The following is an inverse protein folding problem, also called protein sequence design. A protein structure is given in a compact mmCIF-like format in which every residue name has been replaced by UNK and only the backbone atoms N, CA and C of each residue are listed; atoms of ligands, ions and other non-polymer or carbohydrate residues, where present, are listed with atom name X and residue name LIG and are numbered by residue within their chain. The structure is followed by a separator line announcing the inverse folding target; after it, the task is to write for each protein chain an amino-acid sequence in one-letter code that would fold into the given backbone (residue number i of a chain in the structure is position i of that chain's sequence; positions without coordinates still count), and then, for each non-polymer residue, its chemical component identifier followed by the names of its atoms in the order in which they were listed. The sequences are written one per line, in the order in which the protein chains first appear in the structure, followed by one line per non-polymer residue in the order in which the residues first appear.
data_IF_591060214935
#
_entry.id   IF_591060214935
#
_cell.length_a   1.000
_cell.length_b   1.000
_cell.length_c   1.000
_cell.angle_alpha   90.00
_cell.angle_beta   90.00
_cell.angle_gamma   90.00
#
_symmetry.space_group_name_H-M   'P 1'
#
loop_
_entity.id
_entity.type
_entity.pdbx_description
1 polymer ?
#
# COMPACT_ATOMS: atom_id res chain seq x y z
N UNK A 1 -56.72 -49.40 63.41
CA UNK A 1 -57.47 -48.21 62.58
C UNK A 1 -56.41 -47.13 62.66
N UNK A 2 -56.09 -47.35 61.27
CA UNK A 2 -55.00 -46.51 60.54
C UNK A 2 -55.65 -45.52 59.88
N UNK A 3 -55.39 -43.99 59.73
CA UNK A 3 -56.36 -42.96 59.70
C UNK A 3 -55.28 -42.46 58.27
N UNK A 4 -54.92 -42.51 57.19
CA UNK A 4 -54.31 -42.26 55.57
C UNK A 4 -54.73 -40.53 55.85
N UNK A 5 -53.38 -39.88 56.63
CA UNK A 5 -53.76 -38.17 55.93
C UNK A 5 -53.45 -38.20 54.46
N UNK A 6 -54.12 -37.78 53.26
CA UNK A 6 -53.41 -37.50 52.18
C UNK A 6 -53.63 -35.87 52.13
N UNK A 7 -52.06 -35.55 52.12
CA UNK A 7 -51.90 -33.86 51.69
C UNK A 7 -51.99 -34.18 50.06
N UNK A 8 -52.86 -33.33 49.68
CA UNK A 8 -52.86 -32.73 48.43
C UNK A 8 -51.71 -31.38 48.21
N UNK A 9 -51.20 -32.17 47.19
CA UNK A 9 -50.20 -30.89 46.87
C UNK A 9 -50.32 -29.69 45.84
N UNK A 10 -51.16 -28.79 45.65
CA UNK A 10 -51.63 -27.98 44.33
C UNK A 10 -50.43 -27.24 44.51
N UNK A 11 -49.78 -27.69 42.83
CA UNK A 11 -48.83 -27.24 41.92
C UNK A 11 -49.32 -26.01 40.96
N UNK A 12 -48.89 -24.31 41.44
CA UNK A 12 -49.53 -23.61 40.98
C UNK A 12 -47.98 -23.21 40.02
N UNK A 13 -48.51 -23.21 38.49
CA UNK A 13 -47.98 -22.81 37.52
C UNK A 13 -47.44 -21.46 37.35
N UNK A 14 -46.76 -20.95 37.60
CA UNK A 14 -46.79 -19.14 37.71
C UNK A 14 -46.36 -18.92 36.33
N UNK A 15 -46.90 -18.62 35.32
CA UNK A 15 -46.77 -18.41 33.79
C UNK A 15 -45.55 -16.86 33.92
N UNK A 16 -44.37 -16.80 33.69
CA UNK A 16 -43.13 -15.88 33.51
C UNK A 16 -43.85 -15.44 31.80
N UNK A 17 -44.91 -14.72 31.72
CA UNK A 17 -44.47 -14.01 30.20
C UNK A 17 -43.12 -13.00 30.02
N UNK A 18 -42.54 -13.87 29.81
CA UNK A 18 -41.13 -13.20 28.71
C UNK A 18 -41.51 -11.94 27.76
N UNK A 19 -41.33 -10.86 28.13
CA UNK A 19 -41.23 -9.83 26.78
C UNK A 19 -40.47 -9.40 26.45
N UNK A 20 -40.12 -10.19 24.67
CA UNK A 20 -39.49 -10.18 24.21
C UNK A 20 -39.23 -8.11 24.07
N UNK A 21 -38.38 -7.43 24.51
CA UNK A 21 -38.43 -6.08 23.98
C UNK A 21 -37.02 -5.86 23.12
N UNK A 22 -37.77 -6.09 21.70
CA UNK A 22 -36.82 -6.05 20.60
C UNK A 22 -36.57 -4.37 20.63
N UNK A 23 -35.27 -4.00 21.12
CA UNK A 23 -34.84 -2.76 20.91
C UNK A 23 -34.04 -2.62 19.58
N UNK A 24 -34.87 -1.71 18.51
CA UNK A 24 -33.83 -1.27 17.16
C UNK A 24 -32.54 -1.21 17.29
N UNK A 25 -31.61 -1.66 17.54
CA UNK A 25 -30.55 -1.57 16.66
C UNK A 25 -29.85 -0.43 15.53
N UNK A 26 -30.30 1.04 16.23
CA UNK A 26 -29.89 1.95 15.05
C UNK A 26 -27.81 1.84 14.81
N UNK A 27 -28.08 1.34 13.92
CA UNK A 27 -26.59 1.12 12.89
C UNK A 27 -26.45 2.51 12.76
N UNK A 28 -25.76 3.50 13.78
CA UNK A 28 -25.09 4.40 13.72
C UNK A 28 -23.79 4.33 12.79
N UNK A 29 -24.21 4.31 10.93
CA UNK A 29 -23.12 4.55 9.65
C UNK A 29 -22.88 6.22 10.69
N UNK A 30 -21.30 6.04 10.68
CA UNK A 30 -20.37 7.36 10.95
C UNK A 30 -20.16 7.44 9.99
N UNK A 31 -20.56 7.89 8.82
CA UNK A 31 -20.00 8.51 7.81
C UNK A 31 -18.66 9.40 8.16
N UNK A 32 -17.56 8.84 8.41
CA UNK A 32 -16.18 9.51 8.09
C UNK A 32 -16.56 11.02 7.25
N UNK A 33 -16.49 11.54 7.19
CA UNK A 33 -16.37 12.90 6.57
C UNK A 33 -14.86 12.79 6.58
N UNK A 34 -14.78 12.08 4.53
CA UNK A 34 -13.21 12.05 4.26
C UNK A 34 -12.71 13.53 4.15
N UNK A 35 -11.87 14.12 4.96
CA UNK A 35 -11.48 15.40 5.30
C UNK A 35 -10.85 15.61 3.60
N UNK A 36 -11.13 16.36 2.85
CA UNK A 36 -10.97 16.90 1.61
C UNK A 36 -9.79 17.91 1.74
N UNK A 37 -8.75 16.88 1.51
CA UNK A 37 -7.49 17.20 1.14
C UNK A 37 -7.64 18.30 -0.01
N UNK A 38 -6.62 19.64 0.48
CA UNK A 38 -6.52 20.58 -0.64
C UNK A 38 -5.70 20.00 -1.86
N UNK A 39 -6.06 20.51 -3.09
CA UNK A 39 -5.51 20.16 -4.21
C UNK A 39 -4.06 20.32 -4.47
N UNK A 40 -3.43 19.21 -4.62
CA UNK A 40 -2.00 19.41 -4.73
C UNK A 40 -1.41 19.69 -5.93
N UNK A 41 -1.03 21.05 -6.79
CA UNK A 41 -0.72 21.43 -8.12
C UNK A 41 0.82 22.08 -7.62
N UNK A 42 1.90 21.12 -8.51
CA UNK A 42 3.01 21.23 -8.84
C UNK A 42 3.83 21.07 -10.30
N UNK A 43 4.15 22.16 -10.69
CA UNK A 43 4.97 22.08 -11.51
C UNK A 43 6.38 21.43 -11.43
N UNK A 44 6.76 20.49 -12.35
CA UNK A 44 7.54 19.86 -12.44
C UNK A 44 9.40 20.69 -12.04
N UNK A 45 9.40 21.63 -12.60
CA UNK A 45 10.19 22.44 -12.27
C UNK A 45 10.15 22.92 -10.79
N UNK A 46 9.53 23.02 -9.93
CA UNK A 46 8.88 22.80 -8.32
C UNK A 46 8.83 22.21 -7.58
N UNK A 47 9.36 20.97 -7.96
CA UNK A 47 9.46 19.77 -7.26
C UNK A 47 10.76 20.13 -6.05
N UNK A 48 10.61 19.15 -4.99
CA UNK A 48 11.38 19.82 -4.08
C UNK A 48 12.46 18.03 -4.45
N UNK A 49 13.04 18.37 -4.90
CA UNK A 49 14.52 17.18 -5.58
C UNK A 49 15.69 16.59 -4.13
N UNK A 50 15.44 15.84 -3.75
CA UNK A 50 16.23 15.29 -2.29
C UNK A 50 17.14 14.05 -3.14
N UNK A 51 18.26 14.27 -3.03
CA UNK A 51 19.28 13.22 -3.45
C UNK A 51 19.69 12.32 -2.43
N UNK A 52 19.70 10.65 -2.90
CA UNK A 52 19.73 9.41 -2.10
C UNK A 52 21.58 9.68 -1.44
N UNK A 53 22.15 9.94 -0.54
CA UNK A 53 23.25 9.95 0.09
C UNK A 53 24.15 8.71 -0.55
N UNK A 54 23.45 7.82 -0.54
CA UNK A 54 24.59 6.18 -1.27
C UNK A 54 24.30 5.86 -2.58
N UNK A 55 23.74 6.78 -3.57
CA UNK A 55 23.57 6.50 -4.99
C UNK A 55 23.04 7.95 -5.78
N UNK A 56 24.70 8.30 -5.75
CA UNK A 56 24.60 9.28 -6.55
C UNK A 56 23.59 10.06 -7.85
N UNK A 57 23.18 10.92 -7.77
CA UNK A 57 22.44 11.18 -8.76
C UNK A 57 21.50 10.65 -9.28
N UNK A 58 20.97 9.70 -8.21
CA UNK A 58 19.36 9.28 -8.11
C UNK A 58 18.69 10.25 -6.93
N UNK A 59 17.13 10.96 -7.39
CA UNK A 59 16.57 11.52 -7.23
C UNK A 59 15.22 11.59 -6.65
N UNK A 60 14.60 11.71 -5.60
CA UNK A 60 12.99 11.59 -5.43
C UNK A 60 12.83 13.17 -4.90
N UNK A 61 11.22 13.12 -5.41
CA UNK A 61 10.86 14.41 -4.85
C UNK A 61 9.20 13.89 -3.96
N UNK A 62 9.03 13.86 -3.25
CA UNK A 62 7.96 13.26 -2.29
C UNK A 62 6.52 14.59 -2.66
N UNK A 63 5.25 13.80 -3.23
CA UNK A 63 3.95 14.38 -3.31
C UNK A 63 3.13 14.22 -2.31
N UNK A 64 3.34 13.15 -1.74
CA UNK A 64 2.32 12.33 -0.36
C UNK A 64 2.72 11.06 0.87
N UNK A 65 2.60 11.29 1.51
CA UNK A 65 2.91 10.35 2.40
C UNK A 65 4.53 10.29 2.64
N UNK A 66 4.99 9.55 3.84
CA UNK A 66 6.21 9.29 4.02
C UNK A 66 7.30 7.95 3.71
N UNK A 67 8.08 7.89 2.69
CA UNK A 67 8.31 6.60 1.99
C UNK A 67 9.40 5.92 3.28
N UNK A 68 9.37 6.80 4.48
CA UNK A 68 10.54 5.72 5.03
C UNK A 68 9.98 4.93 6.03
N UNK A 69 8.41 5.64 6.37
CA UNK A 69 7.86 4.76 6.82
C UNK A 69 6.78 4.06 6.61
N UNK A 70 5.91 4.74 5.52
CA UNK A 70 4.41 3.64 5.00
C UNK A 70 4.48 4.26 3.80
N UNK A 71 3.49 4.66 3.20
CA UNK A 71 2.58 4.60 2.03
C UNK A 71 3.27 6.13 1.42
N UNK A 72 3.40 6.05 0.03
CA UNK A 72 3.79 7.24 -0.26
C UNK A 72 3.45 6.95 -2.15
N UNK A 73 3.95 8.17 -2.79
CA UNK A 73 3.84 8.82 -4.05
C UNK A 73 4.81 9.78 -4.38
N UNK A 74 5.71 9.78 -4.85
CA UNK A 74 6.77 10.34 -5.70
C UNK A 74 7.45 10.65 -6.49
N UNK A 75 7.81 11.33 -7.26
CA UNK A 75 9.04 11.51 -8.91
C UNK A 75 10.29 11.30 -8.34
N UNK A 76 10.63 10.21 -9.12
CA UNK A 76 12.04 9.61 -9.31
C UNK A 76 12.52 10.14 -10.08
N UNK A 77 14.07 10.52 -10.64
CA UNK A 77 15.04 10.38 -11.14
C UNK A 77 16.14 9.51 -10.96
N UNK A 78 16.60 8.55 -12.00
CA UNK A 78 17.41 7.86 -12.21
C UNK A 78 18.70 7.90 -13.26
N UNK A 79 19.89 8.43 -12.76
CA UNK A 79 20.37 8.58 -13.97
C UNK A 79 20.63 7.20 -15.09
N UNK A 80 21.10 8.50 -16.02
CA UNK A 80 20.93 7.32 -17.34
C UNK A 80 22.26 6.61 -17.74
N UNK A 81 22.30 4.98 -17.57
CA UNK A 81 23.18 4.23 -17.26
C UNK A 81 23.48 3.66 -16.31
N UNK A 82 21.83 3.83 -15.37
CA UNK A 82 22.41 3.12 -13.89
C UNK A 82 21.48 1.90 -13.91
N UNK A 83 22.27 0.54 -13.24
CA UNK A 83 21.92 -0.58 -13.05
C UNK A 83 21.76 -1.08 -11.45
N UNK A 84 20.77 -1.50 -11.59
CA UNK A 84 20.33 -2.10 -9.84
C UNK A 84 20.22 -3.79 -10.21
N UNK A 85 20.94 -4.02 -9.52
CA UNK A 85 21.75 -5.63 -9.12
C UNK A 85 20.18 -6.08 -8.76
N UNK A 86 20.55 -7.39 -8.89
CA UNK A 86 19.14 -8.57 -8.27
C UNK A 86 18.80 -7.84 -6.56
N UNK A 87 17.55 -7.28 -6.64
CA UNK A 87 16.60 -7.05 -5.36
C UNK A 87 15.45 -7.36 -5.36
N UNK A 88 14.68 -6.91 -4.21
CA UNK A 88 13.36 -6.97 -4.09
C UNK A 88 13.32 -5.65 -2.93
N UNK A 89 11.77 -5.50 -3.14
CA UNK A 89 11.23 -4.44 -2.07
C UNK A 89 10.04 -5.12 -1.33
N UNK A 90 9.99 -5.05 0.27
CA UNK A 90 8.83 -5.53 1.05
C UNK A 90 7.51 -4.77 0.64
N UNK A 91 7.30 -3.95 -0.59
CA UNK A 91 6.13 -3.36 -0.26
C UNK A 91 5.89 -3.29 -1.49
N UNK A 92 4.62 -3.38 -2.30
CA UNK A 92 4.41 -3.05 -4.22
C UNK A 92 4.79 -1.98 -4.34
N UNK A 93 5.09 -1.66 -5.06
CA UNK A 93 5.47 -0.51 -6.00
C UNK A 93 4.91 -0.63 -7.60
N UNK A 94 4.19 0.44 -8.08
CA UNK A 94 4.30 1.02 -9.32
C UNK A 94 4.61 1.77 -10.00
N UNK A 95 5.16 2.22 -11.08
CA UNK A 95 5.90 3.02 -11.77
C UNK A 95 5.24 3.30 -12.87
N UNK A 96 5.08 4.75 -13.38
CA UNK A 96 4.52 5.10 -14.65
C UNK A 96 5.88 6.17 -15.15
N UNK A 97 6.36 5.52 -16.24
CA UNK A 97 7.03 5.91 -16.78
C UNK A 97 7.21 7.40 -17.70
N UNK A 98 7.84 8.39 -17.43
CA UNK A 98 7.76 10.09 -17.63
C UNK A 98 8.50 10.02 -19.02
N UNK A 99 9.54 9.63 -18.45
CA UNK A 99 10.81 10.23 -19.89
C UNK A 99 11.83 8.44 -19.17
N UNK A 100 13.04 8.87 -20.46
CA UNK A 100 13.91 7.77 -20.44
C UNK A 100 13.46 6.31 -21.21
N UNK A 101 14.10 5.59 -20.76
CA UNK A 101 13.92 3.79 -21.09
C UNK A 101 13.70 3.35 -19.80
N UNK A 102 13.03 3.17 -19.23
CA UNK A 102 13.53 1.82 -17.79
C UNK A 102 13.17 0.62 -17.98
N UNK A 103 14.18 -0.27 -17.57
CA UNK A 103 14.02 -1.27 -17.66
C UNK A 103 14.08 -2.12 -16.76
N UNK A 104 13.31 -3.50 -16.29
CA UNK A 104 13.26 -4.48 -15.38
C UNK A 104 12.74 -6.10 -15.86
N UNK A 105 13.44 -6.91 -14.86
CA UNK A 105 12.80 -8.32 -15.18
C UNK A 105 13.13 -8.87 -14.02
N UNK A 106 12.88 -10.09 -14.41
CA UNK A 106 13.42 -11.47 -12.86
C UNK A 106 14.76 -11.79 -13.07
N UNK A 107 15.55 -11.23 -14.23
CA UNK A 107 16.59 -11.23 -14.22
C UNK A 107 17.48 -10.66 -15.47
N UNK A 108 18.43 -10.23 -15.95
CA UNK A 108 19.20 -9.63 -16.77
C UNK A 108 18.75 -10.46 -18.22
N UNK A 109 18.78 -11.07 -18.32
CA UNK A 109 17.86 -12.11 -20.26
C UNK A 109 16.50 -12.08 -20.06
N UNK A 110 15.43 -11.60 -19.17
CA UNK A 110 14.23 -11.59 -19.13
C UNK A 110 13.67 -9.93 -18.95
N UNK A 111 14.59 -9.06 -18.84
CA UNK A 111 14.03 -7.74 -18.52
C UNK A 111 13.75 -7.09 -20.07
N UNK A 112 12.58 -6.52 -19.47
CA UNK A 112 12.23 -5.37 -21.05
C UNK A 112 12.04 -4.25 -20.46
N UNK A 113 12.39 -3.18 -21.39
CA UNK A 113 12.12 -2.16 -21.80
C UNK A 113 11.22 -1.35 -21.99
N UNK A 114 10.95 -0.41 -20.73
CA UNK A 114 9.70 0.39 -20.64
C UNK A 114 10.06 2.07 -21.10
N UNK A 115 9.46 2.43 -22.25
CA UNK A 115 9.75 3.82 -22.59
C UNK A 115 8.42 5.03 -22.23
N UNK A 116 8.56 6.40 -21.90
CA UNK A 116 7.13 6.97 -21.74
C UNK A 116 5.93 6.40 -22.04
N UNK A 117 5.18 6.63 -20.72
CA UNK A 117 3.92 6.10 -20.91
C UNK A 117 3.95 5.15 -20.52
N UNK A 118 4.89 4.00 -20.01
CA UNK A 118 4.74 2.42 -19.58
C UNK A 118 3.67 2.45 -18.38
N UNK A 119 3.64 1.22 -17.73
CA UNK A 119 3.09 1.07 -16.53
C UNK A 119 4.15 0.05 -15.86
N UNK A 120 4.45 0.12 -14.73
CA UNK A 120 5.47 -1.23 -14.38
C UNK A 120 4.59 -1.30 -12.75
N UNK A 121 4.31 -2.08 -12.62
CA UNK A 121 3.80 -2.88 -11.03
C UNK A 121 4.78 -3.57 -10.94
N UNK A 122 5.20 -3.85 -9.55
CA UNK A 122 6.31 -4.87 -8.74
C UNK A 122 5.71 -5.52 -7.79
N UNK A 123 5.58 -6.76 -7.55
CA UNK A 123 4.57 -7.22 -6.15
C UNK A 123 5.59 -6.95 -5.40
N UNK A 124 5.04 -7.14 -3.46
CA UNK A 124 6.30 -7.16 -2.72
C UNK A 124 6.80 -8.26 -2.93
N UNK A 125 8.04 -8.59 -2.55
CA UNK A 125 9.50 -9.55 -2.44
C UNK A 125 9.66 -10.18 -3.85
N UNK A 126 9.02 -9.91 -5.09
CA UNK A 126 9.80 -9.58 -6.24
C UNK A 126 11.01 -9.59 -6.67
N UNK A 127 11.69 -10.61 -6.63
CA UNK A 127 13.13 -10.52 -7.16
C UNK A 127 13.22 -9.97 -8.69
N UNK A 128 14.14 -8.85 -8.65
CA UNK A 128 14.38 -8.54 -10.05
C UNK A 128 15.53 -7.67 -9.96
N UNK A 129 15.87 -7.34 -11.27
CA UNK A 129 17.07 -6.32 -11.85
C UNK A 129 16.00 -5.25 -12.53
N UNK A 130 16.73 -4.22 -12.25
CA UNK A 130 16.10 -2.92 -13.23
C UNK A 130 16.92 -1.30 -12.91
N UNK A 131 16.67 -0.85 -14.03
CA UNK A 131 17.67 0.31 -14.05
C UNK A 131 17.03 1.45 -14.78
N UNK A 132 17.86 2.26 -15.39
CA UNK A 132 17.89 3.11 -16.61
C UNK A 132 19.05 2.94 -18.07
N UNK A 133 18.41 2.50 -18.86
CA UNK A 133 19.02 2.75 -19.80
C UNK A 133 20.06 3.66 -20.36
N UNK A 134 20.98 4.30 -21.06
CA UNK A 134 22.07 4.52 -21.84
C UNK A 134 21.02 5.62 -22.67
N UNK A 135 21.41 6.99 -22.87
CA UNK A 135 21.13 8.37 -23.56
C UNK A 135 20.05 9.76 -22.80
N UNK A 136 19.66 8.98 -21.88
CA UNK A 136 18.81 10.22 -20.86
C UNK A 136 18.23 9.45 -19.68
N UNK A 137 18.18 10.18 -18.31
CA UNK A 137 17.76 9.90 -17.01
C UNK A 137 16.32 9.68 -17.16
N UNK A 138 16.23 8.07 -16.80
CA UNK A 138 14.33 8.04 -16.17
C UNK A 138 13.79 8.74 -15.63
N UNK A 139 13.10 9.56 -16.00
CA UNK A 139 11.98 10.25 -14.64
C UNK A 139 10.77 9.65 -14.56
N UNK A 140 10.07 9.44 -13.50
CA UNK A 140 9.17 8.49 -13.32
C UNK A 140 8.17 8.39 -12.04
N UNK A 141 6.61 8.36 -11.90
CA UNK A 141 5.99 8.67 -11.03
C UNK A 141 5.96 7.20 -10.44
N UNK A 142 6.38 7.37 -8.76
CA UNK A 142 6.21 5.84 -8.19
C UNK A 142 4.95 6.45 -6.83
N UNK A 143 4.44 4.81 -7.13
CA UNK A 143 3.65 4.69 -6.07
C UNK A 143 4.17 3.46 -5.20
N UNK A 144 3.85 3.65 -3.44
CA UNK A 144 4.50 2.37 -3.12
C UNK A 144 3.23 2.28 -1.76
N UNK A 145 2.85 1.55 -1.72
CA UNK A 145 1.60 0.87 -0.87
C UNK A 145 2.03 0.44 0.46
N UNK A 146 3.59 0.63 1.23
CA UNK A 146 3.92 0.72 2.13
C UNK A 146 5.49 1.88 1.98
N UNK A 147 6.52 1.61 3.36
CA UNK A 147 7.51 1.83 3.44
C UNK A 147 8.67 2.01 2.20
N UNK A 148 9.32 2.50 1.67
CA UNK A 148 10.63 2.18 0.54
C UNK A 148 11.65 1.41 1.37
N UNK A 149 12.14 0.30 0.60
CA UNK A 149 13.67 -0.47 0.86
C UNK A 149 13.73 -0.92 -0.27
N UNK A 150 15.27 -1.50 -0.09
CA UNK A 150 15.87 -1.80 -1.08
C UNK A 150 16.49 -3.05 -0.50
N UNK A 151 16.20 -3.91 -1.12
CA UNK A 151 16.66 -5.56 -0.51
C UNK A 151 17.73 -6.24 -1.16
N UNK A 152 19.03 -6.36 -1.36
CA UNK A 152 19.64 -6.51 -2.56
C UNK A 152 19.29 -8.25 -2.42
N UNK A 153 19.37 -8.77 -3.04
CA UNK A 153 19.44 -10.47 -3.43
C UNK A 153 20.85 -11.15 -3.66
N UNK A 154 20.85 -12.24 -2.95
CA UNK A 154 22.06 -13.20 -3.88
C UNK A 154 21.62 -13.39 -4.84
N UNK A 155 22.78 -13.60 -5.84
CA UNK A 155 22.92 -14.47 -7.57
C UNK A 155 22.79 -16.08 -7.40
#
# INVERSE_FOLDING_TARGET
MKIEMRTEMRVFFATVAVACVSTPLLAQEGAQKAESKAPLMVSFTDLKWVELPERKGMQFAVLSGEPKTGPYTQIRRVPAGTDNPLHSHSSELKNVIISGVWYTGANAASAKDFGAGSVVMMPADWVHVSGCRSGSDCVFYQEGKGKFDFKPAAD
#
